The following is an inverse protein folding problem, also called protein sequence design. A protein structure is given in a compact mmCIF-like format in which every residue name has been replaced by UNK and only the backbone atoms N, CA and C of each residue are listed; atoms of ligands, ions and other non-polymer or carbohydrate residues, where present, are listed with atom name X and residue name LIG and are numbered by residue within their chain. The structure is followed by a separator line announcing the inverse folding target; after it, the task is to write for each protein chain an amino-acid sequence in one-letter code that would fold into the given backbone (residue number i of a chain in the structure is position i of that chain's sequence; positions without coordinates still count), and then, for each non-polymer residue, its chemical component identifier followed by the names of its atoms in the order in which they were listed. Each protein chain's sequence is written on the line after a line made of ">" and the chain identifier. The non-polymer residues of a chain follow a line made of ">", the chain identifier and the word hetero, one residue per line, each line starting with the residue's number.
data_IF_759386005516
#
_entry.id   IF_759386005516
#
_cell.length_a   1.000
_cell.length_b   1.000
_cell.length_c   1.000
_cell.angle_alpha   90.00
_cell.angle_beta   90.00
_cell.angle_gamma   90.00
#
_symmetry.space_group_name_H-M   'P 1'
#
loop_
_entity.id
_entity.type
_entity.pdbx_description
1 polymer ?
#
# COMPACT_ATOMS: atom_id res chain seq x y z
N UNK A 1 2.03 -28.44 3.05
CA UNK A 1 0.91 -27.03 3.43
C UNK A 1 1.22 -25.66 4.03
N UNK A 2 2.17 -25.30 4.09
CA UNK A 2 2.83 -23.64 4.59
C UNK A 2 2.64 -23.09 3.19
N UNK A 3 2.43 -23.66 2.12
CA UNK A 3 2.46 -22.81 0.27
C UNK A 3 0.83 -21.84 0.77
N UNK A 4 0.07 -22.69 0.67
CA UNK A 4 -1.06 -22.08 0.36
C UNK A 4 -1.41 -21.21 0.94
N UNK A 5 -1.05 -20.31 1.93
CA UNK A 5 -1.33 -19.48 2.83
C UNK A 5 -1.98 -17.93 2.43
N UNK A 6 -0.66 -17.32 1.47
CA UNK A 6 -0.54 -16.03 0.69
C UNK A 6 -1.65 -16.45 -0.34
N UNK A 7 -1.89 -17.72 -1.41
CA UNK A 7 -3.02 -17.68 -2.23
C UNK A 7 -4.09 -17.59 -1.52
N UNK A 8 -4.73 -18.41 -0.35
CA UNK A 8 -5.68 -18.03 0.36
C UNK A 8 -6.30 -17.05 0.67
N UNK A 9 -4.85 -16.28 1.08
CA UNK A 9 -5.33 -14.79 2.33
C UNK A 9 -5.70 -13.90 0.32
N UNK A 10 -5.13 -13.69 -0.48
CA UNK A 10 -5.74 -12.78 -1.73
C UNK A 10 -6.91 -13.37 -2.15
N UNK A 11 -7.45 -14.40 -1.90
CA UNK A 11 -8.79 -14.81 -2.61
C UNK A 11 -9.63 -14.02 -1.62
N UNK A 12 -9.34 -14.21 -0.01
CA UNK A 12 -10.34 -13.21 0.78
C UNK A 12 -10.05 -11.50 0.47
N UNK A 13 -8.84 -11.04 0.23
CA UNK A 13 -9.33 -9.96 -0.72
C UNK A 13 -9.51 -9.66 -1.61
N UNK A 14 -9.95 -10.97 -2.77
CA UNK A 14 -11.11 -10.40 -3.71
C UNK A 14 -12.04 -10.75 -3.07
N UNK A 15 -12.32 -11.64 -2.32
CA UNK A 15 -13.81 -11.54 -1.71
C UNK A 15 -14.38 -10.58 -1.27
N UNK A 16 -13.45 -9.69 -0.12
CA UNK A 16 -13.61 -8.43 -0.04
C UNK A 16 -13.89 -7.26 -1.17
N UNK A 17 -13.19 -7.16 -1.81
CA UNK A 17 -13.64 -6.55 -2.92
C UNK A 17 -14.47 -6.66 -3.46
N UNK A 18 -15.38 -7.56 -3.92
CA UNK A 18 -16.48 -8.10 -4.04
C UNK A 18 -17.95 -7.66 -2.89
N UNK A 19 -17.62 -7.84 -1.83
CA UNK A 19 -18.22 -7.63 -0.65
C UNK A 19 -18.74 -6.28 -0.61
N UNK A 20 -17.37 -5.08 -0.82
CA UNK A 20 -17.72 -3.42 -0.33
C UNK A 20 -18.63 -3.53 -1.99
N UNK A 21 -18.70 -3.90 -2.94
CA UNK A 21 -19.48 -3.68 -3.79
C UNK A 21 -20.91 -4.44 -3.97
N UNK A 22 -21.15 -5.22 -3.37
CA UNK A 22 -22.77 -5.83 -3.46
C UNK A 22 -22.83 -5.92 -2.39
N UNK A 23 -22.36 -5.61 -1.23
CA UNK A 23 -23.32 -5.23 -0.08
C UNK A 23 -23.37 -3.76 0.54
N UNK A 24 -24.55 -3.48 1.03
CA UNK A 24 -24.76 -2.23 1.71
C UNK A 24 -23.79 -1.92 3.34
N UNK A 25 -23.22 -0.83 3.65
CA UNK A 25 -22.47 -0.19 4.24
C UNK A 25 -22.82 -0.86 5.38
N UNK A 26 -23.98 -0.52 5.75
CA UNK A 26 -24.65 -1.39 6.87
C UNK A 26 -24.17 -2.62 7.51
N UNK A 27 -23.94 -3.38 6.19
CA UNK A 27 -23.48 -5.36 6.65
C UNK A 27 -22.26 -5.30 6.52
N UNK A 28 -21.39 -4.35 6.27
CA UNK A 28 -20.13 -4.56 6.05
C UNK A 28 -19.72 -3.45 7.39
N UNK A 29 -20.40 -3.35 7.96
CA UNK A 29 -19.27 -2.15 9.04
C UNK A 29 -18.53 -3.02 10.43
N UNK A 30 -19.31 -4.41 10.37
CA UNK A 30 -18.73 -5.20 11.27
C UNK A 30 -17.13 -5.72 10.57
N UNK A 31 -16.88 -5.55 9.81
CA UNK A 31 -15.87 -6.65 8.78
C UNK A 31 -14.90 -5.55 8.61
N UNK A 32 -14.94 -4.01 8.46
CA UNK A 32 -14.06 -3.10 8.70
C UNK A 32 -12.72 -3.32 9.13
N UNK A 33 -12.67 -3.72 11.42
CA UNK A 33 -12.01 -4.07 12.02
C UNK A 33 -10.88 -4.63 11.15
N UNK A 34 -11.33 -6.00 10.27
CA UNK A 34 -10.66 -7.43 9.88
C UNK A 34 -9.88 -7.01 8.60
N UNK A 35 -10.91 -6.28 7.46
CA UNK A 35 -10.53 -5.68 6.49
C UNK A 35 -8.98 -4.85 6.75
N UNK A 36 -8.87 -3.65 7.74
CA UNK A 36 -8.03 -3.08 7.68
C UNK A 36 -6.81 -3.55 8.68
N UNK A 37 -7.05 -4.55 9.40
CA UNK A 37 -5.79 -5.02 9.63
C UNK A 37 -5.37 -6.37 8.98
N UNK A 38 -5.62 -6.75 8.18
CA UNK A 38 -5.28 -7.68 7.25
C UNK A 38 -4.36 -6.54 6.13
N UNK A 39 -5.22 -5.54 5.32
CA UNK A 39 -4.62 -4.65 4.53
C UNK A 39 -3.54 -3.91 5.45
N UNK A 40 -3.40 -3.34 6.54
CA UNK A 40 -2.24 -2.95 7.27
C UNK A 40 -0.80 -4.38 7.45
N UNK A 41 -1.38 -5.18 7.65
CA UNK A 41 -0.45 -6.16 7.80
C UNK A 41 0.62 -6.56 6.43
N UNK A 42 -0.47 -6.50 5.32
CA UNK A 42 0.08 -6.88 3.98
C UNK A 42 1.21 -5.95 4.18
N UNK A 43 0.79 -4.51 3.86
CA UNK A 43 1.63 -3.12 3.70
C UNK A 43 2.79 -3.25 4.87
N UNK A 44 2.62 -3.73 5.73
CA UNK A 44 3.95 -4.02 6.61
C UNK A 44 4.73 -4.98 6.08
N UNK A 45 4.64 -5.83 5.96
CA UNK A 45 5.29 -7.13 5.24
C UNK A 45 5.90 -6.46 3.97
N UNK A 46 5.47 -5.11 2.95
CA UNK A 46 6.01 -4.56 1.77
C UNK A 46 7.13 -3.97 2.50
N UNK A 47 6.69 -3.01 3.46
CA UNK A 47 7.49 -2.72 4.25
C UNK A 47 9.10 -2.85 4.63
N UNK A 48 8.47 -4.13 5.31
CA UNK A 48 9.64 -5.02 6.29
C UNK A 48 10.79 -6.03 4.90
N UNK A 49 10.20 -6.02 3.77
CA UNK A 49 10.48 -6.54 2.73
C UNK A 49 11.49 -5.63 1.63
N UNK A 50 11.20 -4.27 1.97
CA UNK A 50 12.30 -3.26 1.04
C UNK A 50 12.69 -2.86 1.73
N UNK A 51 12.64 -2.47 3.24
CA UNK A 51 13.95 -2.49 4.53
C UNK A 51 14.84 -3.55 4.34
N UNK A 52 14.54 -5.09 4.17
CA UNK A 52 15.61 -5.78 4.09
C UNK A 52 16.82 -5.95 2.76
N UNK A 53 15.75 -4.96 1.58
CA UNK A 53 16.22 -5.02 0.55
C UNK A 53 17.33 -4.30 0.71
N UNK A 54 17.18 -3.05 1.05
CA UNK A 54 18.40 -2.18 1.19
C UNK A 54 19.97 -2.25 1.48
N UNK A 55 20.44 -1.80 0.91
CA UNK A 55 21.92 -2.21 1.30
C UNK A 55 22.57 -1.71 2.75
N UNK A 56 21.89 -1.08 3.64
CA UNK A 56 22.66 -0.77 4.74
C UNK A 56 22.37 -1.94 5.46
N UNK A 57 20.69 -2.18 5.66
CA UNK A 57 20.24 -3.63 6.55
C UNK A 57 21.03 -5.07 6.25
N UNK A 58 21.47 -5.28 4.65
CA UNK A 58 22.19 -6.07 4.37
C UNK A 58 23.48 -6.18 4.27
N UNK A 59 24.35 -5.17 4.56
CA UNK A 59 25.49 -4.94 5.31
C UNK A 59 25.61 -4.86 6.93
N UNK A 60 24.71 -4.67 7.53
CA UNK A 60 24.50 -5.59 9.16
C UNK A 60 24.53 -6.77 9.12
N UNK A 61 23.44 -7.04 8.10
CA UNK A 61 23.58 -8.76 8.34
C UNK A 61 24.33 -9.67 7.62
N UNK A 62 25.17 -9.26 7.02
CA UNK A 62 26.15 -9.79 6.62
C UNK A 62 27.49 -10.13 7.52
N UNK A 63 27.42 -8.65 7.90
CA UNK A 63 28.61 -8.67 9.37
C UNK A 63 27.80 -9.57 10.82
N UNK A 64 26.80 -9.47 10.89
CA UNK A 64 26.41 -10.33 11.65
C UNK A 64 26.01 -11.76 11.63
N UNK A 65 25.67 -12.49 10.14
CA UNK A 65 26.18 -13.57 9.93
C UNK A 65 27.63 -14.43 9.45
N UNK A 66 28.51 -13.42 9.57
CA UNK A 66 30.02 -13.60 9.80
C UNK A 66 30.29 -14.38 11.27
N UNK A 67 29.32 -13.54 12.13
CA UNK A 67 29.35 -13.90 13.69
C UNK A 67 29.00 -15.07 14.14
N UNK A 68 28.30 -15.70 13.34
CA UNK A 68 27.60 -17.42 13.78
C UNK A 68 26.40 -16.94 14.64
N UNK A 69 25.40 -15.90 14.70
CA UNK A 69 24.75 -16.07 15.04
C UNK A 69 23.39 -16.83 13.98
N UNK A 70 22.93 -18.28 13.84
CA UNK A 70 21.94 -18.81 13.39
C UNK A 70 20.58 -18.38 14.13
N UNK A 71 20.45 -17.36 15.09
CA UNK A 71 18.85 -16.74 15.21
C UNK A 71 18.77 -15.68 14.23
N UNK A 72 19.82 -14.99 13.73
CA UNK A 72 19.62 -13.35 13.02
C UNK A 72 18.74 -14.05 11.52
N UNK A 73 19.33 -15.10 11.01
CA UNK A 73 18.63 -15.66 10.20
C UNK A 73 17.58 -16.33 9.99
N UNK A 74 16.74 -16.16 11.04
CA UNK A 74 14.95 -17.44 11.20
C UNK A 74 14.38 -16.12 11.06
N UNK A 75 14.62 -15.35 9.97
CA UNK A 75 13.29 -14.15 9.83
C UNK A 75 12.45 -15.01 8.98
N UNK A 76 11.85 -16.16 9.49
CA UNK A 76 10.98 -17.60 8.78
C UNK A 76 9.93 -17.28 7.37
N UNK A 77 10.12 -15.66 7.26
CA UNK A 77 8.64 -14.94 6.09
C UNK A 77 9.59 -14.03 5.57
N UNK A 78 10.98 -13.60 5.72
CA UNK A 78 11.60 -12.51 4.89
C UNK A 78 12.29 -12.43 3.72
N UNK A 79 13.48 -13.74 3.77
CA UNK A 79 13.78 -13.74 2.56
C UNK A 79 13.30 -14.74 1.05
N UNK A 80 12.44 -15.43 1.72
CA UNK A 80 11.95 -16.61 1.13
C UNK A 80 10.75 -15.95 -0.06
N UNK A 81 9.91 -14.98 0.55
CA UNK A 81 9.11 -13.97 -0.16
C UNK A 81 9.41 -13.39 -1.33
N UNK A 82 10.96 -13.21 -1.90
CA UNK A 82 10.97 -12.70 -3.10
C UNK A 82 10.84 -12.88 -3.92
N UNK A 83 10.05 -11.99 -5.03
CA UNK A 83 9.69 -13.61 -6.12
C UNK A 83 8.61 -14.24 -6.03
N UNK A 84 8.28 -14.31 -5.03
CA UNK A 84 7.67 -15.28 -4.97
C UNK A 84 6.00 -15.58 -5.58
N UNK A 85 5.70 -15.97 -6.58
CA UNK A 85 3.81 -15.88 -7.29
C UNK A 85 2.45 -15.60 -6.25
N UNK A 86 2.71 -16.42 -5.30
CA UNK A 86 1.77 -16.44 -4.30
C UNK A 86 2.09 -15.24 -3.24
N UNK A 87 3.02 -14.88 -2.80
CA UNK A 87 3.28 -13.49 -2.52
C UNK A 87 2.66 -12.15 -3.37
N UNK A 88 3.43 -12.46 -3.99
CA UNK A 88 3.23 -11.53 -5.32
C UNK A 88 1.87 -10.97 -5.46
N UNK A 89 0.93 -12.14 -5.61
CA UNK A 89 -0.69 -12.02 -5.68
C UNK A 89 -1.27 -11.25 -4.75
N UNK A 90 -0.68 -11.61 -3.18
CA UNK A 90 -1.44 -11.57 -2.12
C UNK A 90 -0.73 -9.90 -2.37
N UNK A 91 -0.01 -9.42 -2.43
CA UNK A 91 0.49 -7.63 -1.98
C UNK A 91 -0.43 -7.28 -3.70
N UNK A 92 -0.61 -7.79 -4.73
CA UNK A 92 -1.20 -6.81 -5.63
C UNK A 92 -2.83 -7.21 -4.92
N UNK A 93 -3.31 -8.14 -4.85
CA UNK A 93 -5.16 -7.93 -3.99
C UNK A 93 -4.98 -7.37 -2.58
N UNK A 94 -4.11 -6.78 -2.07
CA UNK A 94 -3.91 -6.17 -0.70
C UNK A 94 -4.24 -4.68 -1.82
N UNK A 95 -3.18 -4.27 -2.51
CA UNK A 95 -3.21 -3.05 -3.32
C UNK A 95 -4.47 -2.59 -3.75
N UNK A 96 -4.83 -3.80 -5.09
CA UNK A 96 -6.33 -3.53 -5.40
C UNK A 96 -7.38 -3.12 -4.10
N UNK A 97 -7.45 -3.96 -3.73
CA UNK A 97 -8.42 -3.71 -2.18
C UNK A 97 -8.37 -2.02 -1.50
N UNK A 98 -6.94 -1.85 -1.59
CA UNK A 98 -6.58 -0.49 -1.18
C UNK A 98 -7.10 0.90 -2.42
N UNK A 99 -6.75 0.24 -3.43
CA UNK A 99 -7.38 1.46 -4.32
C UNK A 99 -8.99 1.44 -4.51
N UNK A 100 -9.47 0.04 -4.70
CA UNK A 100 -10.84 0.13 -4.56
C UNK A 100 -11.88 1.04 -3.27
N UNK A 101 -11.12 0.97 -2.14
CA UNK A 101 -11.77 1.55 -0.72
C UNK A 101 -11.34 2.96 -0.90
N UNK A 102 -9.91 3.34 -1.37
CA UNK A 102 -9.91 4.92 -2.00
C UNK A 102 -10.77 5.55 -3.43
N UNK A 103 -10.83 4.37 -3.68
CA UNK A 103 -12.12 4.94 -5.15
C UNK A 103 -13.08 5.38 -4.92
N UNK A 104 -14.19 4.38 -3.83
CA UNK A 104 -15.77 4.22 -3.70
C UNK A 104 -15.48 5.38 -2.99
N UNK A 105 -17.53 5.90 -3.12
CA UNK A 105 -17.23 7.34 -2.51
C UNK A 105 -17.57 7.07 -0.90
N UNK A 106 -17.80 8.14 -0.21
CA UNK A 106 -17.47 7.95 1.40
C UNK A 106 -18.87 7.54 1.52
N UNK A 107 -19.88 8.26 0.87
CA UNK A 107 -21.54 7.54 1.96
C UNK A 107 -21.37 5.66 1.70
N UNK A 108 -20.61 5.60 0.71
CA UNK A 108 -20.64 4.02 0.58
C UNK A 108 -20.04 3.06 1.48
N UNK A 109 -18.69 3.59 1.68
CA UNK A 109 -17.87 3.57 2.74
C UNK A 109 -17.53 4.41 4.20
N UNK A 110 -18.53 4.94 5.06
CA UNK A 110 -18.21 5.82 6.08
C UNK A 110 -17.55 5.24 7.18
N UNK A 111 -17.28 3.82 7.10
CA UNK A 111 -16.31 3.59 8.15
C UNK A 111 -14.87 3.75 7.73
N UNK A 112 -14.64 3.41 6.30
CA UNK A 112 -13.05 3.44 5.90
C UNK A 112 -12.49 4.80 6.27
N UNK A 113 -14.01 6.01 5.92
CA UNK A 113 -13.05 7.43 5.75
C UNK A 113 -12.37 7.77 7.81
N UNK A 114 -12.93 6.81 8.67
CA UNK A 114 -12.19 6.69 9.98
C UNK A 114 -10.97 6.07 9.90
N UNK A 115 -10.68 5.23 8.69
CA UNK A 115 -8.79 4.70 8.61
C UNK A 115 -8.17 4.91 7.95
N UNK A 116 -8.98 6.34 7.07
CA UNK A 116 -8.58 6.63 5.33
C UNK A 116 -7.12 6.94 6.24
N UNK A 117 -6.73 7.83 7.16
CA UNK A 117 -5.59 8.26 7.50
C UNK A 117 -4.08 7.76 7.83
N UNK A 118 -4.71 6.28 8.28
CA UNK A 118 -3.68 5.43 7.96
C UNK A 118 -2.65 5.17 6.61
N UNK A 119 -3.26 5.27 5.52
CA UNK A 119 -3.38 4.82 4.50
C UNK A 119 -2.48 6.26 3.59
N UNK A 120 -3.08 7.13 3.35
CA UNK A 120 -3.05 8.09 2.62
C UNK A 120 -2.93 9.63 3.23
N UNK A 121 -2.70 10.37 2.47
CA UNK A 121 -2.03 11.52 3.00
C UNK A 121 -2.66 12.88 2.58
N UNK A 122 -3.83 13.76 3.54
CA UNK A 122 -4.31 14.97 2.63
C UNK A 122 -3.44 16.31 2.24
N UNK A 123 -2.11 15.74 3.32
CA UNK A 123 -0.80 17.27 2.78
C UNK A 123 0.24 16.28 2.15
N UNK A 124 0.61 16.94 1.36
CA UNK A 124 1.89 16.85 0.26
C UNK A 124 3.30 16.66 1.72
N UNK A 125 3.10 15.27 1.64
CA UNK A 125 4.49 14.66 2.32
C UNK A 125 5.99 14.75 1.67
N UNK A 126 6.10 14.70 -0.12
CA UNK A 126 7.40 14.47 -0.57
C UNK A 126 8.64 15.34 -0.31
N UNK A 127 8.19 16.09 0.73
CA UNK A 127 9.78 17.49 1.15
C UNK A 127 9.44 17.14 2.46
N UNK A 128 9.42 16.28 3.34
CA UNK A 128 9.69 15.88 4.41
C UNK A 128 10.28 15.08 4.64
N UNK A 129 11.66 15.59 4.51
CA UNK A 129 12.51 14.65 4.83
C UNK A 129 12.56 14.37 6.42
N UNK A 130 12.57 12.80 6.77
CA UNK A 130 12.65 12.59 8.03
C UNK A 130 14.20 12.54 8.52
N UNK A 131 14.73 13.21 9.35
CA UNK A 131 16.05 13.02 10.23
C UNK A 131 15.67 11.98 10.75
N UNK A 132 16.51 10.53 10.59
CA UNK A 132 16.49 9.55 11.01
C UNK A 132 17.39 9.78 12.22
N UNK A 133 16.02 9.54 13.63
CA UNK A 133 16.18 9.82 14.67
C UNK A 133 17.55 8.72 15.11
N UNK A 134 18.90 9.26 15.13
CA UNK A 134 20.19 9.12 15.67
C UNK A 134 20.07 8.69 16.79
N UNK A 135 20.26 7.30 16.99
CA UNK A 135 20.23 6.44 18.49
C UNK A 135 22.32 6.09 18.29
N UNK A 136 22.79 7.59 18.12
CA UNK A 136 23.92 7.45 18.60
C UNK A 136 24.95 8.56 18.53
N UNK A 137 24.89 9.10 20.15
CA UNK A 137 25.82 9.58 20.48
C UNK A 137 26.60 11.03 19.74
N UNK A 138 26.36 11.99 20.10
CA UNK A 138 27.21 13.00 20.35
C UNK A 138 27.25 14.21 21.05
N UNK A 139 28.40 14.34 22.35
CA UNK A 139 27.94 15.51 23.06
C UNK A 139 28.84 16.79 22.81
N UNK A 140 27.69 17.40 22.90
CA UNK A 140 28.16 18.99 23.33
C UNK A 140 28.88 19.95 22.39
N UNK A 141 28.32 20.88 21.24
CA UNK A 141 28.56 22.20 21.16
C UNK A 141 27.40 23.39 21.09
N UNK A 142 27.95 24.84 21.43
CA UNK A 142 27.16 25.55 21.90
C UNK A 142 26.01 25.95 21.03
N UNK A 143 24.58 26.62 21.38
CA UNK A 143 24.62 27.60 21.21
C UNK A 143 23.97 27.99 19.91
N UNK A 144 22.83 28.45 19.08
CA UNK A 144 22.08 29.43 18.67
C UNK A 144 20.74 29.09 18.35
N UNK A 145 19.89 29.57 18.82
CA UNK A 145 18.33 29.46 18.42
C UNK A 145 17.83 29.39 17.25
N UNK A 146 17.22 27.80 17.07
CA UNK A 146 15.94 28.03 16.03
C UNK A 146 15.19 26.41 16.51
N UNK A 147 14.07 26.34 17.08
CA UNK A 147 13.28 25.04 17.03
C UNK A 147 13.16 24.51 16.45
N UNK A 148 13.44 23.08 16.02
CA UNK A 148 13.08 22.38 15.26
C UNK A 148 11.79 21.89 15.76
N UNK A 149 10.40 22.54 15.50
CA UNK A 149 9.27 21.82 15.79
C UNK A 149 9.69 20.16 15.07
N UNK A 150 10.48 19.38 15.57
CA UNK A 150 10.04 18.26 14.75
C UNK A 150 8.49 17.47 15.43
N UNK A 151 7.14 18.15 15.07
CA UNK A 151 6.47 17.78 15.12
C UNK A 151 5.79 16.18 14.51
N UNK A 152 6.09 15.21 15.53
CA UNK A 152 6.09 13.84 15.13
C UNK A 152 4.65 13.61 14.01
N UNK A 153 4.76 14.43 13.43
CA UNK A 153 3.73 13.51 11.84
C UNK A 153 3.48 12.28 11.55
N UNK A 154 2.41 12.08 12.29
CA UNK A 154 1.95 10.70 11.37
C UNK A 154 1.90 9.97 9.91
N UNK A 155 3.12 8.75 9.55
CA UNK A 155 3.58 9.13 8.16
C UNK A 155 2.34 7.59 7.55
N UNK A 156 1.27 8.00 7.12
CA UNK A 156 0.55 7.05 6.05
C UNK A 156 1.84 5.74 5.18
N UNK A 157 0.94 4.36 5.50
CA UNK A 157 1.52 3.19 5.43
C UNK A 157 1.60 3.86 3.57
N UNK A 158 1.33 4.13 2.55
CA UNK A 158 1.65 4.69 1.41
C UNK A 158 2.77 5.19 1.19
N UNK A 159 3.05 5.98 1.72
CA UNK A 159 4.38 7.34 1.80
C UNK A 159 4.93 6.73 2.18
N UNK A 160 5.03 5.90 3.13
CA UNK A 160 6.30 5.22 3.64
C UNK A 160 6.65 4.06 2.63
N UNK A 161 6.20 3.08 2.32
CA UNK A 161 5.83 2.63 0.97
C UNK A 161 6.70 2.70 -0.13
N UNK A 162 6.31 3.92 -0.65
CA UNK A 162 6.80 4.96 -2.08
C UNK A 162 8.46 5.12 -1.72
N UNK A 163 8.84 5.97 -0.43
CA UNK A 163 9.84 6.26 -0.35
C UNK A 163 11.14 5.14 -0.28
N UNK A 164 10.57 3.77 0.47
CA UNK A 164 11.46 2.69 0.54
C UNK A 164 11.15 2.28 -1.23
N UNK A 165 10.38 1.88 -1.80
CA UNK A 165 10.51 1.79 -3.23
C UNK A 165 11.11 3.05 -4.07
N UNK A 166 11.07 3.85 -3.77
CA UNK A 166 12.67 5.00 -3.95
C UNK A 166 13.83 4.56 -4.25
N UNK A 167 14.12 4.45 -2.86
CA UNK A 167 15.64 3.60 -2.23
C UNK A 167 16.24 2.83 -3.34
N UNK A 168 15.12 1.43 -3.13
CA UNK A 168 15.44 0.04 -3.56
C UNK A 168 15.56 0.18 -5.06
N UNK A 169 14.53 1.00 -6.06
CA UNK A 169 14.32 1.19 -7.07
C UNK A 169 14.40 2.06 -7.79
N UNK A 170 15.91 2.87 -7.56
CA UNK A 170 16.48 4.01 -8.10
C UNK A 170 16.14 4.27 -9.55
N UNK A 171 15.78 2.95 -10.86
CA UNK A 171 15.87 3.67 -11.59
C UNK A 171 14.27 4.30 -12.20
N UNK A 172 13.67 4.10 -11.40
CA UNK A 172 12.22 4.40 -11.25
C UNK A 172 11.67 5.94 -10.39
N UNK A 173 13.13 6.45 -9.55
CA UNK A 173 12.90 7.43 -8.77
C UNK A 173 12.42 8.66 -9.39
N UNK A 174 12.25 8.74 -10.60
CA UNK A 174 12.18 10.13 -11.64
C UNK A 174 11.10 10.05 -12.51
N UNK A 175 10.53 8.88 -12.13
CA UNK A 175 8.77 8.20 -12.79
C UNK A 175 7.67 9.74 -12.29
N UNK A 176 7.46 10.27 -13.30
CA UNK A 176 6.31 11.35 -12.53
C UNK A 176 5.05 10.40 -12.20
N UNK A 177 4.41 10.75 -11.03
CA UNK A 177 3.02 10.71 -10.50
C UNK A 177 2.09 10.47 -11.40
N UNK A 178 1.21 9.33 -11.55
CA UNK A 178 0.13 9.57 -13.25
C UNK A 178 -0.71 10.56 -12.49
N UNK A 179 -1.51 11.13 -13.67
CA UNK A 179 -2.74 11.89 -13.63
C UNK A 179 -3.69 10.74 -13.16
N UNK A 180 -4.29 10.94 -11.82
CA UNK A 180 -5.66 9.84 -11.43
C UNK A 180 -6.47 10.37 -12.26
N UNK A 181 -6.79 9.85 -13.09
CA UNK A 181 -8.55 9.92 -13.89
C UNK A 181 -9.26 9.64 -12.95
N UNK A 182 -10.36 11.09 -12.74
CA UNK A 182 -11.38 10.66 -11.53
C UNK A 182 -12.00 9.72 -11.76
N UNK A 183 -12.48 8.40 -11.12
CA UNK A 183 -13.60 7.67 -11.33
C UNK A 183 -12.69 6.38 -11.83
N UNK A 184 -11.52 6.39 -12.18
CA UNK A 184 -10.73 4.92 -12.53
C UNK A 184 -10.04 4.42 -11.65
N UNK A 185 -9.93 2.85 -10.92
CA UNK A 185 -9.61 2.35 -10.42
C UNK A 185 -7.29 2.45 -11.24
N UNK A 186 -6.86 2.74 -10.86
CA UNK A 186 -5.32 2.73 -10.96
C UNK A 186 -4.59 1.40 -10.95
N UNK A 187 -5.15 0.24 -10.62
CA UNK A 187 -5.13 -1.00 -10.45
C UNK A 187 -5.74 -2.02 -11.18
N UNK A 188 -5.49 -1.97 -12.61
CA UNK A 188 -6.04 -3.08 -13.35
C UNK A 188 -5.59 -4.59 -14.04
N UNK A 189 -4.07 -4.05 -13.65
CA UNK A 189 -3.39 -5.49 -13.73
C UNK A 189 -4.00 -6.92 -13.11
N UNK A 190 -4.01 -8.43 -14.08
CA UNK A 190 -4.61 -9.64 -13.12
C UNK A 190 -3.56 -9.60 -12.51
N UNK A 191 -2.04 -9.78 -12.94
CA UNK A 191 -0.69 -9.99 -12.22
C UNK A 191 0.17 -9.35 -12.26
N UNK A 192 1.33 -9.20 -11.22
CA UNK A 192 2.66 -8.67 -11.59
C UNK A 192 4.11 -9.56 -11.31
N UNK A 193 4.92 -9.13 -12.23
CA UNK A 193 6.32 -9.94 -12.27
C UNK A 193 7.06 -9.58 -11.11
N UNK A 194 6.96 -8.42 -10.12
CA UNK A 194 8.19 -8.29 -9.09
C UNK A 194 6.93 -7.33 -8.09
N UNK A 195 7.58 -7.10 -7.12
CA UNK A 195 6.78 -5.79 -6.10
C UNK A 195 7.15 -4.39 -6.96
N UNK A 196 8.33 -4.02 -7.59
CA UNK A 196 8.66 -2.91 -8.62
C UNK A 196 7.27 -2.61 -9.10
N UNK A 197 6.32 -4.02 -10.00
CA UNK A 197 5.62 -3.37 -10.73
C UNK A 197 4.52 -2.63 -9.81
N UNK A 198 4.13 -2.67 -8.78
CA UNK A 198 3.24 -1.73 -7.81
C UNK A 198 3.87 -0.62 -7.50
N UNK A 199 5.07 0.36 -7.88
CA UNK A 199 5.68 1.56 -7.17
C UNK A 199 4.99 2.59 -8.01
N UNK A 200 4.60 2.46 -9.23
CA UNK A 200 3.65 3.83 -9.80
C UNK A 200 2.34 4.02 -8.83
N UNK A 201 1.47 2.60 -8.61
CA UNK A 201 0.87 2.58 -7.77
C UNK A 201 0.71 3.47 -6.15
N UNK A 202 1.81 2.93 -5.46
CA UNK A 202 2.01 3.52 -4.38
C UNK A 202 2.57 5.05 -4.45
N UNK A 203 3.21 5.28 -5.57
CA UNK A 203 3.77 6.94 -5.54
C UNK A 203 2.77 7.83 -6.24
N UNK A 204 2.08 7.26 -6.95
CA UNK A 204 1.15 7.98 -7.08
C UNK A 204 -0.27 8.28 -6.03
N UNK A 205 -0.39 7.46 -5.35
CA UNK A 205 -1.16 7.74 -3.77
C UNK A 205 -0.74 8.24 -2.79
N UNK A 206 0.66 8.12 -3.18
CA UNK A 206 1.78 8.72 -1.91
C UNK A 206 1.56 10.47 -2.00
N UNK A 207 1.37 11.35 -3.40
CA UNK A 207 1.17 12.41 -3.66
C UNK A 207 -0.23 12.87 -3.60
N UNK A 208 -0.73 13.91 -2.49
CA UNK A 208 -1.75 14.65 -2.46
C UNK A 208 -2.63 13.81 -2.64
N UNK A 209 -3.89 13.05 -2.27
CA UNK A 209 -4.81 12.51 -2.30
C UNK A 209 -6.06 13.38 -1.97
N UNK A 210 -6.18 14.39 -2.84
CA UNK A 210 -6.97 15.82 -2.83
C UNK A 210 -8.02 15.41 -2.11
N UNK A 211 -8.09 15.86 -0.51
CA UNK A 211 -9.61 15.60 -0.69
C UNK A 211 -11.21 16.37 -0.89
N UNK A 212 -10.74 16.82 -2.37
CA UNK A 212 -11.64 17.04 -2.82
C UNK A 212 -12.26 16.10 -3.91
N UNK A 213 -12.18 14.77 -3.63
CA UNK A 213 -13.73 14.28 -4.50
C UNK A 213 -14.71 14.06 -3.25
N UNK A 214 -14.79 15.05 -1.93
CA UNK A 214 -15.62 15.83 -1.82
C UNK A 214 -15.69 17.36 -2.17
N UNK A 215 -17.18 17.67 -2.18
CA UNK A 215 -17.47 18.91 -2.62
C UNK A 215 -17.67 18.97 -4.59
N UNK A 216 -18.47 18.96 -4.46
CA UNK A 216 -19.92 19.61 -4.61
C UNK A 216 -21.13 19.11 -5.19
N UNK A 217 -22.33 18.88 -4.66
CA UNK A 217 -23.71 18.46 -4.52
C UNK A 217 -24.21 18.54 -5.88
N UNK A 218 -24.24 18.17 -7.15
CA UNK A 218 -25.42 18.78 -7.85
C UNK A 218 -25.96 17.62 -8.95
N UNK A 219 -27.54 17.19 -7.91
CA UNK A 219 -28.44 16.49 -8.89
C UNK A 219 -28.55 15.83 -10.35
N UNK A 220 -27.39 15.49 -10.15
CA UNK A 220 -26.97 14.21 -11.75
C UNK A 220 -26.12 12.85 -10.96
N UNK A 221 -26.65 12.41 -9.57
CA UNK A 221 -25.42 11.79 -9.15
C UNK A 221 -26.02 10.36 -9.74
N UNK A 222 -26.90 9.48 -9.87
CA UNK A 222 -27.03 8.23 -10.18
C UNK A 222 -26.46 7.75 -11.06
N UNK A 223 -26.66 8.16 -12.20
CA UNK A 223 -25.98 7.93 -13.75
C UNK A 223 -24.61 8.01 -13.77
N UNK A 224 -23.75 8.42 -12.74
CA UNK A 224 -22.63 8.39 -12.57
C UNK A 224 -21.83 7.66 -11.88
N UNK A 225 -22.63 7.21 -10.44
CA UNK A 225 -22.24 6.60 -9.75
C UNK A 225 -22.16 5.26 -10.22
N UNK A 226 -23.55 5.09 -11.20
CA UNK A 226 -23.80 3.27 -11.88
C UNK A 226 -22.63 3.44 -12.60
N UNK A 227 -22.28 4.31 -13.78
CA UNK A 227 -21.33 4.07 -14.98
C UNK A 227 -19.71 3.59 -14.07
N UNK A 228 -19.47 4.26 -13.13
CA UNK A 228 -18.55 4.16 -12.26
C UNK A 228 -18.38 2.39 -11.55
N UNK A 229 -19.62 2.29 -11.14
CA UNK A 229 -19.84 0.60 -10.74
C UNK A 229 -19.32 -0.17 -11.79
N UNK A 230 -20.16 -0.04 -12.99
CA UNK A 230 -20.21 -0.85 -13.89
C UNK A 230 -18.91 -0.70 -14.46
N UNK A 231 -18.01 0.48 -14.35
CA UNK A 231 -16.38 0.18 -14.82
C UNK A 231 -15.78 -0.92 -13.79
N UNK A 232 -15.85 -0.36 -12.42
CA UNK A 232 -15.48 -1.41 -11.65
C UNK A 232 -15.51 -2.47 -11.45
N UNK A 233 -17.17 -3.26 -12.15
CA UNK A 233 -17.41 -4.32 -11.89
C UNK A 233 -16.57 -5.26 -13.05
N UNK A 234 -16.77 -4.62 -14.46
CA UNK A 234 -15.84 -4.98 -15.19
C UNK A 234 -14.37 -5.49 -15.10
N UNK A 235 -13.37 -4.29 -14.30
CA UNK A 235 -12.00 -5.12 -13.88
C UNK A 235 -12.21 -6.02 -12.39
N UNK A 236 -13.20 -6.05 -12.27
CA UNK A 236 -13.15 -6.60 -11.24
C UNK A 236 -13.55 -8.32 -12.00
N UNK A 237 -14.36 -8.38 -12.52
CA UNK A 237 -14.71 -9.51 -13.39
C UNK A 237 -13.99 -10.35 -14.01
N UNK A 238 -12.54 -9.29 -14.51
CA UNK A 238 -11.19 -9.34 -15.18
C UNK A 238 -10.39 -10.44 -14.44
N UNK A 239 -10.63 -10.34 -12.74
CA UNK A 239 -9.69 -11.08 -11.90
C UNK A 239 -10.37 -12.42 -11.69
N UNK A 240 -11.81 -12.56 -12.30
CA UNK A 240 -12.09 -14.56 -11.88
C UNK A 240 -11.61 -14.78 -13.60
N UNK A 241 -11.30 -14.47 -14.32
CA UNK A 241 -10.64 -15.15 -15.19
C UNK A 241 -9.46 -16.17 -15.49
N UNK A 242 -9.30 -17.00 -15.68
CA UNK A 242 -8.07 -17.79 -15.81
C UNK A 242 -7.45 -17.39 -17.10
N UNK A 243 -6.02 -17.14 -17.41
CA UNK A 243 -5.50 -17.18 -18.22
C UNK A 243 -5.62 -18.79 -18.91
N UNK A 244 -6.33 -19.01 -19.77
CA UNK A 244 -5.91 -19.77 -20.78
C UNK A 244 -4.38 -19.83 -21.62
N UNK A 245 -4.08 -21.44 -21.08
CA UNK A 245 -2.48 -22.08 -21.22
C UNK A 245 -2.25 -21.36 -22.42
N UNK A 246 -1.08 -20.74 -22.88
CA UNK A 246 -0.93 -20.89 -24.35
C UNK A 246 -0.29 -22.12 -25.32
N UNK A 247 -1.36 -22.82 -26.31
CA UNK A 247 -0.92 -24.11 -26.68
C UNK A 247 -0.14 -23.82 -27.42
#
# INVERSE_FOLDING_TARGET
>A
MAQAVPAIQANVFLCFRVILLRMSSQHVTSLWPTIISELVQVLLQIEQELVTNTEEFSNHIKLLSALDNSWVTNANNGLSAHGNPQWLQLQLAAAKLLDLALLLPAKELPQFQMYRWAFVSDVDLSHMDYVEDDITTKTKSSSTNNNPSSTCVFVPHVCRLSRLMDVCYKDQRLVEPVATRQGELLLTAQSIKSLKDLHQFFKTLSYSWSSHMNIDQDTSHDRKDDALLDRIESVLEDDFIDKMPES
#
